data_IF_540817038093
#
_entry.id   IF_540817038093
#
_cell.length_a   1.000
_cell.length_b   1.000
_cell.length_c   1.000
_cell.angle_alpha   90.00
_cell.angle_beta   90.00
_cell.angle_gamma   90.00
#
_symmetry.space_group_name_H-M   'P 1'
#
loop_
_entity.id
_entity.type
_entity.pdbx_description
1 polymer ?
#
# COMPACT_ATOMS: atom_id res chain seq x y z
N UNK A 1 -10.11 -39.82 -23.79
CA UNK A 1 -9.82 -38.08 -23.85
C UNK A 1 -10.31 -38.25 -22.50
N UNK A 2 -9.47 -37.96 -21.02
CA UNK A 2 -9.67 -37.66 -20.31
C UNK A 2 -9.66 -36.19 -19.36
N UNK A 3 -10.81 -35.33 -19.98
CA UNK A 3 -10.89 -33.91 -19.58
C UNK A 3 -11.05 -33.77 -17.59
N UNK A 4 -10.33 -32.92 -16.91
CA UNK A 4 -10.26 -32.23 -15.59
C UNK A 4 -9.96 -33.28 -14.30
N UNK A 5 -9.09 -32.79 -13.97
CA UNK A 5 -8.50 -32.54 -12.75
C UNK A 5 -8.50 -31.25 -12.39
N UNK A 6 -8.87 -30.32 -11.52
CA UNK A 6 -8.56 -29.16 -11.41
C UNK A 6 -7.55 -28.68 -10.73
N UNK A 7 -6.34 -28.42 -10.73
CA UNK A 7 -5.08 -28.06 -10.37
C UNK A 7 -5.89 -27.04 -9.15
N UNK A 8 -5.45 -26.95 -7.71
CA UNK A 8 -5.75 -25.81 -7.02
C UNK A 8 -6.29 -24.65 -7.27
N UNK A 9 -7.47 -23.86 -7.70
CA UNK A 9 -7.39 -22.59 -8.18
C UNK A 9 -6.95 -21.58 -7.11
N UNK A 10 -6.00 -21.11 -7.20
CA UNK A 10 -5.14 -19.43 -6.67
C UNK A 10 -5.83 -18.80 -6.59
N UNK A 11 -7.05 -19.01 -5.77
CA UNK A 11 -7.86 -18.36 -5.67
C UNK A 11 -7.50 -16.72 -5.30
N UNK A 12 -7.23 -16.15 -6.20
CA UNK A 12 -6.40 -14.72 -5.67
C UNK A 12 -7.53 -13.79 -5.68
N UNK A 13 -8.73 -13.92 -5.98
CA UNK A 13 -9.75 -12.99 -6.22
C UNK A 13 -10.39 -12.24 -5.40
N UNK A 14 -9.76 -12.28 -3.93
CA UNK A 14 -10.04 -11.72 -2.55
C UNK A 14 -9.74 -10.47 -2.42
N UNK A 15 -9.90 -9.12 -2.42
CA UNK A 15 -9.57 -8.03 -1.91
C UNK A 15 -8.48 -7.84 -1.46
N UNK A 16 -7.06 -7.29 -2.74
CA UNK A 16 -6.08 -6.66 -2.33
C UNK A 16 -5.97 -6.19 -1.48
N UNK A 17 -4.86 -6.43 -0.06
CA UNK A 17 -4.08 -5.75 1.15
C UNK A 17 -2.85 -4.95 1.24
N UNK A 18 -2.71 -4.38 1.00
CA UNK A 18 -1.36 -3.73 1.60
C UNK A 18 -0.56 -4.40 2.51
N UNK A 19 0.82 -4.88 2.71
CA UNK A 19 1.59 -5.39 3.44
C UNK A 19 1.85 -4.69 4.90
N UNK A 20 2.36 -5.05 5.64
CA UNK A 20 3.27 -3.77 6.91
C UNK A 20 4.13 -2.92 6.25
N UNK A 21 4.72 -3.86 5.16
CA UNK A 21 6.42 -3.06 4.59
C UNK A 21 5.53 -1.72 3.75
N UNK A 22 4.07 -2.20 3.49
CA UNK A 22 3.79 -0.76 2.62
C UNK A 22 2.87 0.09 3.07
N UNK A 23 2.49 -0.59 3.97
CA UNK A 23 1.78 0.60 5.13
C UNK A 23 2.91 1.30 6.13
N UNK A 24 4.56 0.87 6.29
CA UNK A 24 5.53 1.25 6.66
C UNK A 24 5.71 2.38 6.06
N UNK A 25 5.80 2.39 4.87
CA UNK A 25 6.34 3.30 3.40
C UNK A 25 5.60 4.09 3.08
N UNK A 26 4.03 4.13 3.08
CA UNK A 26 3.73 4.78 2.92
C UNK A 26 3.07 5.68 3.98
N UNK A 27 3.26 5.60 5.26
CA UNK A 27 3.29 6.07 6.65
C UNK A 27 4.27 7.42 6.60
N UNK A 28 5.60 6.64 6.24
CA UNK A 28 6.74 7.41 6.48
C UNK A 28 6.51 8.91 5.26
N UNK A 29 5.94 8.32 3.98
CA UNK A 29 5.59 9.23 2.86
C UNK A 29 4.77 10.55 3.10
N UNK A 30 4.07 9.85 4.01
CA UNK A 30 2.60 10.66 4.53
C UNK A 30 2.80 11.52 5.52
N UNK A 31 3.92 11.29 6.52
CA UNK A 31 4.55 11.80 7.09
C UNK A 31 5.59 13.30 6.74
N UNK A 32 6.68 13.10 5.77
CA UNK A 32 7.31 13.77 5.30
C UNK A 32 6.38 14.63 4.20
N UNK A 33 5.13 14.47 3.80
CA UNK A 33 4.56 15.44 2.84
C UNK A 33 3.52 16.10 3.72
N UNK A 34 3.09 15.62 4.90
CA UNK A 34 2.41 17.00 6.16
C UNK A 34 3.24 17.66 6.28
N UNK A 35 4.88 17.37 6.59
CA UNK A 35 5.78 18.10 6.79
C UNK A 35 6.34 19.48 6.05
N UNK A 36 6.10 18.85 4.59
CA UNK A 36 5.94 19.70 3.27
C UNK A 36 5.12 20.59 3.49
N UNK A 37 4.01 20.45 3.69
CA UNK A 37 3.00 21.19 3.57
C UNK A 37 2.81 22.33 4.50
N UNK A 38 3.27 21.73 6.09
CA UNK A 38 3.17 22.87 7.05
C UNK A 38 4.70 23.53 6.70
N UNK A 39 5.43 23.53 6.11
CA UNK A 39 6.74 24.39 5.74
C UNK A 39 5.97 25.30 4.79
N UNK A 40 5.37 24.53 3.59
CA UNK A 40 4.43 25.71 2.78
C UNK A 40 3.28 26.86 3.48
N UNK A 41 2.50 25.92 4.26
CA UNK A 41 1.35 27.00 4.86
C UNK A 41 2.26 27.78 6.54
N UNK A 42 3.39 27.65 6.74
CA UNK A 42 4.14 28.61 7.07
C UNK A 42 4.77 29.43 6.55
N UNK A 43 5.04 29.05 5.60
CA UNK A 43 5.37 30.04 4.80
C UNK A 43 4.67 31.49 4.47
N UNK A 44 3.70 30.48 4.07
CA UNK A 44 2.46 31.74 3.19
C UNK A 44 1.80 32.83 4.53
N UNK A 45 1.72 32.05 6.10
CA UNK A 45 1.71 33.14 7.11
C UNK A 45 2.63 34.10 7.37
N UNK A 46 4.09 33.67 7.10
CA UNK A 46 4.69 34.30 6.95
C UNK A 46 4.88 35.34 5.85
N UNK A 47 4.64 35.18 4.81
CA UNK A 47 4.57 36.33 3.77
C UNK A 47 3.11 37.27 4.01
N UNK A 48 2.26 36.36 4.35
CA UNK A 48 0.92 37.38 4.77
C UNK A 48 1.27 38.27 5.63
N UNK A 49 1.66 38.15 7.23
CA UNK A 49 2.44 39.06 8.30
C UNK A 49 3.14 40.08 7.67
N UNK A 50 4.22 39.81 6.76
CA UNK A 50 5.25 40.93 5.96
C UNK A 50 4.25 41.69 4.82
N UNK A 51 3.00 40.95 4.34
CA UNK A 51 2.27 41.56 3.75
C UNK A 51 1.82 42.92 4.54
N UNK A 52 1.30 42.14 5.13
CA UNK A 52 0.06 43.27 6.19
C UNK A 52 0.95 44.21 7.15
N UNK A 53 2.30 43.99 7.29
CA UNK A 53 3.65 45.04 7.79
C UNK A 53 4.30 46.13 6.74
N UNK A 54 3.34 46.11 5.73
CA UNK A 54 4.04 47.00 4.44
C UNK A 54 5.05 45.96 3.79
N UNK A 55 5.30 45.25 4.10
CA UNK A 55 7.21 45.00 3.50
C UNK A 55 7.56 44.64 1.68
N UNK A 56 5.83 45.05 1.27
CA UNK A 56 6.06 44.54 -0.24
C UNK A 56 5.34 45.77 -0.90
N UNK A 57 4.96 46.94 -0.60
CA UNK A 57 4.16 47.68 -1.21
C UNK A 57 5.03 48.86 -2.34
N UNK A 58 6.01 49.09 -1.53
CA UNK A 58 7.56 49.76 -2.44
C UNK A 58 8.61 49.16 -2.95
N UNK A 59 9.01 48.25 -2.51
CA UNK A 59 10.36 47.21 -2.08
C UNK A 59 10.09 45.64 -2.08
N UNK A 60 10.93 45.18 -2.15
CA UNK A 60 11.01 43.40 -1.64
C UNK A 60 10.50 42.05 -2.78
N UNK A 61 9.99 43.00 -3.93
CA UNK A 61 9.75 41.77 -4.77
C UNK A 61 10.17 40.70 -4.92
N UNK A 62 11.52 40.28 -5.01
CA UNK A 62 12.25 39.78 -5.59
C UNK A 62 11.86 38.30 -3.71
N UNK A 63 11.85 39.05 -2.82
CA UNK A 63 11.20 37.99 -1.65
C UNK A 63 9.82 37.35 -1.80
N UNK A 64 8.97 38.45 -2.51
CA UNK A 64 7.65 37.64 -2.58
C UNK A 64 7.45 36.75 -3.35
N UNK A 65 8.35 36.97 -4.27
CA UNK A 65 8.27 35.75 -5.47
C UNK A 65 8.45 34.87 -5.04
N UNK A 66 10.06 34.79 -4.09
CA UNK A 66 10.85 33.73 -3.49
C UNK A 66 9.83 32.98 -2.86
N UNK A 67 9.28 33.75 -1.88
CA UNK A 67 7.97 32.72 -0.90
C UNK A 67 7.37 32.27 -1.44
N UNK A 68 6.97 32.74 -2.91
CA UNK A 68 5.67 31.66 -3.64
C UNK A 68 6.19 31.20 -4.32
N UNK A 69 7.74 31.15 -4.58
CA UNK A 69 8.28 29.85 -5.58
C UNK A 69 8.47 28.94 -4.17
N UNK A 70 8.67 29.04 -3.02
CA UNK A 70 9.14 28.11 -1.83
C UNK A 70 7.76 27.37 -1.44
N UNK A 71 6.67 28.48 -1.14
CA UNK A 71 5.50 27.57 -1.25
C UNK A 71 5.48 26.35 -2.21
N UNK A 72 5.20 26.78 -3.74
CA UNK A 72 4.88 26.22 -4.69
C UNK A 72 5.68 24.60 -4.57
N UNK A 73 7.23 24.75 -4.37
CA UNK A 73 8.12 24.10 -4.12
C UNK A 73 7.80 22.78 -2.80
N UNK A 74 7.44 23.02 -2.04
CA UNK A 74 7.02 22.61 -0.76
C UNK A 74 5.56 21.76 -0.91
N UNK A 75 4.53 22.62 -1.32
CA UNK A 75 3.21 22.14 -1.90
C UNK A 75 3.08 20.97 -2.71
N UNK A 76 4.15 21.02 -3.91
CA UNK A 76 4.39 20.50 -5.02
C UNK A 76 4.95 19.34 -4.19
N UNK A 77 6.14 19.07 -3.40
CA UNK A 77 7.07 18.20 -3.00
C UNK A 77 6.16 17.31 -2.28
N UNK A 78 5.06 17.93 -1.46
CA UNK A 78 3.85 17.29 -0.27
C UNK A 78 3.18 16.20 -1.01
N UNK A 79 2.65 17.00 -2.33
CA UNK A 79 2.00 16.17 -3.13
C UNK A 79 1.93 14.99 -3.99
N UNK A 80 3.44 15.11 -4.08
CA UNK A 80 4.21 13.85 -4.82
C UNK A 80 4.45 12.53 -4.25
N UNK A 81 4.96 13.51 -2.69
CA UNK A 81 5.30 11.83 -2.09
C UNK A 81 3.69 11.46 -0.93
N UNK A 82 2.88 12.36 -1.07
CA UNK A 82 1.16 11.72 -0.83
C UNK A 82 0.88 10.61 -1.76
N UNK A 83 1.03 11.44 -3.06
CA UNK A 83 0.26 10.46 -3.95
C UNK A 83 1.34 8.97 -4.20
N UNK A 84 2.74 9.04 -3.75
CA UNK A 84 2.90 7.86 -4.34
C UNK A 84 3.30 7.14 -2.52
N UNK A 85 2.79 7.96 -1.55
CA UNK A 85 2.25 7.20 -0.45
C UNK A 85 0.56 6.19 -0.52
N UNK A 86 -0.24 6.80 -1.43
CA UNK A 86 -1.54 6.24 -1.75
C UNK A 86 -1.01 4.95 -2.97
N UNK A 87 -0.05 4.96 -3.46
CA UNK A 87 0.36 3.51 -4.36
C UNK A 87 0.95 2.32 -3.52
N UNK A 88 1.49 2.85 -2.30
CA UNK A 88 1.63 1.50 -1.24
C UNK A 88 0.13 1.56 -0.45
N UNK A 89 -0.89 1.88 -0.39
CA UNK A 89 -1.95 2.34 0.46
C UNK A 89 -2.65 2.59 0.12
N UNK A 90 -3.98 1.92 -0.82
CA UNK A 90 -4.79 3.16 -1.74
C UNK A 90 -5.29 2.52 -0.90
N UNK A 91 -6.76 3.67 -0.48
CA UNK A 91 -8.20 3.30 -0.15
C UNK A 91 -9.01 3.11 -1.19
N UNK A 92 -9.78 1.99 -0.68
CA UNK A 92 -11.21 1.33 -1.23
C UNK A 92 -12.03 2.37 -1.74
N UNK A 93 -12.36 1.74 -3.31
CA UNK A 93 -13.92 2.55 -3.79
C UNK A 93 -14.74 2.86 -2.90
N UNK A 94 -15.00 1.67 -2.04
CA UNK A 94 -16.00 1.49 -1.14
C UNK A 94 -16.82 2.27 -0.11
N UNK A 95 -15.40 3.33 0.01
CA UNK A 95 -15.66 4.13 1.38
C UNK A 95 -14.79 5.36 0.32
N UNK A 96 -16.14 6.11 -0.19
CA UNK A 96 -15.87 7.38 -1.21
C UNK A 96 -15.30 8.34 -0.23
N UNK A 97 -15.89 8.83 0.69
CA UNK A 97 -14.83 9.69 1.70
C UNK A 97 -14.20 9.87 1.31
N UNK A 98 -12.95 8.03 1.95
CA UNK A 98 -11.68 8.44 2.04
C UNK A 98 -11.04 8.34 1.04
N UNK A 99 -11.60 7.64 0.18
CA UNK A 99 -10.94 7.14 -1.16
C UNK A 99 -10.80 8.84 -2.03
N UNK A 100 -11.95 9.73 -1.90
CA UNK A 100 -11.99 11.53 -2.04
C UNK A 100 -10.60 12.12 -1.53
N UNK A 101 -10.41 12.69 -0.41
CA UNK A 101 -10.22 13.01 0.44
C UNK A 101 -8.60 12.53 0.48
N UNK A 102 -7.95 11.50 0.41
CA UNK A 102 -6.84 10.42 0.20
C UNK A 102 -6.38 11.11 -1.16
N UNK A 103 -6.81 10.96 -2.27
CA UNK A 103 -6.72 11.11 -3.73
C UNK A 103 -6.33 12.78 -3.82
N UNK A 104 -7.39 13.73 -3.16
CA UNK A 104 -7.42 14.79 -3.42
C UNK A 104 -6.62 15.78 -2.27
N UNK A 105 -6.17 15.41 -1.78
CA UNK A 105 -5.63 15.95 -0.24
C UNK A 105 -4.72 16.83 -0.52
N UNK A 106 -3.47 16.46 -1.87
CA UNK A 106 -2.34 17.61 -2.30
C UNK A 106 -2.94 18.63 -3.10
N UNK A 107 -3.99 18.17 -3.42
CA UNK A 107 -4.31 19.82 -4.09
C UNK A 107 -5.42 20.13 -3.08
N UNK A 108 -6.21 19.81 -2.38
CA UNK A 108 -6.78 20.74 -1.37
C UNK A 108 -5.94 21.47 -0.44
N UNK A 109 -4.62 20.78 0.18
CA UNK A 109 -3.83 21.80 0.80
C UNK A 109 -2.73 22.75 -0.06
N UNK A 110 -2.67 22.16 -1.47
CA UNK A 110 -1.89 23.62 -2.47
C UNK A 110 -3.24 24.89 -2.38
N UNK A 111 -4.63 24.05 -2.59
CA UNK A 111 -5.49 25.20 -2.40
C UNK A 111 -5.07 26.46 -1.02
N UNK A 112 -5.48 25.69 -0.07
CA UNK A 112 -4.82 26.15 1.30
C UNK A 112 -3.98 26.88 1.12
N UNK A 113 -2.74 26.91 0.82
CA UNK A 113 -1.50 27.07 0.94
C UNK A 113 -1.01 28.49 -0.16
N UNK A 114 -1.86 28.54 -0.95
CA UNK A 114 -1.67 29.70 -2.06
C UNK A 114 -2.90 30.55 -1.74
N UNK A 115 -4.42 30.23 -1.59
CA UNK A 115 -5.46 31.53 -2.13
C UNK A 115 -5.53 32.44 -0.74
N UNK A 116 -5.36 32.48 0.45
CA UNK A 116 -5.18 33.66 1.18
C UNK A 116 -4.29 34.44 0.92
N UNK A 117 -2.92 34.13 0.70
CA UNK A 117 -2.34 35.34 0.44
C UNK A 117 -2.21 35.54 -0.89
N UNK A 118 -2.69 35.03 -2.02
CA UNK A 118 -2.98 35.22 -3.78
C UNK A 118 -4.50 36.46 -3.46
N UNK A 119 -5.46 35.72 -2.52
CA UNK A 119 -6.65 37.13 -1.77
C UNK A 119 -5.87 38.19 -1.80
N UNK A 120 -5.38 38.24 -0.55
CA UNK A 120 -4.73 39.23 0.45
C UNK A 120 -3.82 40.40 -0.70
N UNK A 121 -2.94 39.42 -1.49
CA UNK A 121 -2.41 40.39 -2.52
C UNK A 121 -3.23 41.31 -3.28
N UNK A 122 -4.07 40.70 -4.12
CA UNK A 122 -5.32 41.32 -5.03
C UNK A 122 -6.06 42.37 -4.05
N UNK A 123 -6.08 42.07 -2.92
CA UNK A 123 -6.92 43.10 -1.98
C UNK A 123 -6.17 44.24 -1.56
N UNK A 124 -4.63 43.68 -1.62
CA UNK A 124 -4.20 45.36 -0.53
C UNK A 124 -4.38 46.37 -1.44
N UNK A 125 -4.90 47.19 -1.02
CA UNK A 125 -4.73 48.76 -1.79
C UNK A 125 -3.49 49.99 -1.64
N UNK A 126 -2.17 49.39 -0.95
CA UNK A 126 -1.30 50.28 -0.50
C UNK A 126 -0.03 49.02 -1.09
N UNK A 127 -0.38 48.15 -2.09
CA UNK A 127 0.46 47.68 -2.67
C UNK A 127 0.42 48.32 -4.39
N UNK A 128 2.35 48.56 -5.01
CA UNK A 128 1.87 49.33 -6.14
C UNK A 128 1.25 48.20 -7.38
N UNK A 129 0.77 49.00 -8.10
CA UNK A 129 -0.11 48.39 -9.18
C UNK A 129 0.27 47.25 -10.37
N UNK A 130 1.94 47.85 -10.53
CA UNK A 130 2.51 46.86 -11.48
C UNK A 130 3.41 45.64 -10.35
N UNK A 131 3.69 46.09 -9.26
CA UNK A 131 3.90 44.74 -8.44
C UNK A 131 3.20 43.87 -8.22
N UNK A 132 1.48 44.70 -7.81
CA UNK A 132 0.32 43.64 -7.28
C UNK A 132 -0.07 42.46 -8.82
N UNK A 133 -0.17 43.52 -10.00
CA UNK A 133 0.22 42.06 -11.16
C UNK A 133 1.08 41.43 -11.31
N UNK A 134 2.27 41.48 -10.94
CA UNK A 134 3.40 41.20 -11.41
C UNK A 134 3.67 39.49 -10.25
N UNK A 135 3.25 39.99 -9.28
CA UNK A 135 3.47 39.09 -7.76
C UNK A 135 1.84 37.98 -7.86
N UNK A 136 1.09 38.74 -7.98
CA UNK A 136 -0.66 38.46 -8.46
C UNK A 136 -0.21 37.31 -9.53
N UNK A 137 0.36 37.77 -10.33
CA UNK A 137 -0.04 36.96 -11.47
C UNK A 137 0.81 35.82 -11.67
N UNK A 138 2.22 35.61 -11.08
CA UNK A 138 3.42 34.43 -10.85
C UNK A 138 2.35 33.48 -9.91
N UNK A 139 2.04 34.32 -8.42
CA UNK A 139 1.27 33.50 -7.69
C UNK A 139 0.00 32.65 -8.52
N UNK A 140 -0.74 32.84 -9.09
CA UNK A 140 -1.90 32.43 -9.87
C UNK A 140 -1.31 31.36 -10.27
N UNK A 141 0.01 31.54 -11.43
CA UNK A 141 0.22 30.96 -12.59
C UNK A 141 1.33 29.34 -11.21
N UNK A 142 1.84 29.77 -10.26
CA UNK A 142 2.68 28.43 -9.11
C UNK A 142 1.00 27.65 -8.53
N UNK A 143 0.67 28.21 -8.26
CA UNK A 143 -0.97 27.79 -7.68
C UNK A 143 -1.54 26.74 -8.42
N UNK A 144 -1.64 26.98 -9.61
CA UNK A 144 -2.57 26.44 -11.06
C UNK A 144 -1.51 25.11 -10.94
N UNK A 145 -0.11 25.54 -11.59
CA UNK A 145 1.03 24.37 -11.40
C UNK A 145 0.74 23.69 -10.22
N UNK A 146 0.97 23.97 -9.06
CA UNK A 146 0.94 23.12 -7.77
C UNK A 146 -0.30 22.22 -7.73
N UNK A 147 -1.71 23.16 -8.03
CA UNK A 147 -3.00 22.21 -7.80
C UNK A 147 -3.01 21.02 -8.92
N UNK A 148 -2.67 21.23 -9.63
CA UNK A 148 -3.32 20.36 -11.07
C UNK A 148 -1.95 19.02 -10.60
N UNK A 149 -0.58 19.26 -10.14
CA UNK A 149 0.33 18.00 -9.93
C UNK A 149 -0.29 17.65 -8.56
N UNK A 150 -0.72 18.36 -8.22
CA UNK A 150 -1.70 17.46 -6.74
C UNK A 150 -2.70 16.68 -7.10
N UNK A 151 -3.70 16.85 -7.97
CA UNK A 151 -5.05 16.27 -8.50
C UNK A 151 -4.15 14.59 -8.56
N UNK A 152 -4.55 13.73 -8.27
CA UNK A 152 -4.77 12.97 -8.77
C UNK A 152 -5.96 12.21 -10.03
N UNK A 153 -5.45 12.44 -11.01
CA UNK A 153 -6.77 11.89 -12.48
C UNK A 153 -6.84 10.70 -12.25
N UNK A 154 -5.47 9.53 -11.77
CA UNK A 154 -5.43 8.20 -12.23
C UNK A 154 -6.22 7.80 -10.57
N UNK A 155 -6.00 7.75 -9.64
CA UNK A 155 -6.00 7.46 -8.14
C UNK A 155 -6.23 5.91 -8.23
N UNK A 156 -4.73 5.71 -7.76
CA UNK A 156 -4.92 3.77 -6.99
C UNK A 156 -6.40 3.50 -5.79
N UNK A 157 -7.02 2.35 -6.25
CA UNK A 157 -8.04 1.74 -5.20
C UNK A 157 -7.28 0.57 -4.94
N UNK A 158 -8.03 -0.25 -3.86
CA UNK A 158 -7.82 -1.79 -3.75
C UNK A 158 -8.41 -2.45 -5.24
N UNK A 159 -9.95 -1.98 -5.36
CA UNK A 159 -10.42 -2.80 -5.91
C UNK A 159 -9.78 -3.02 -7.85
N UNK A 160 -8.98 -2.10 -8.36
CA UNK A 160 -8.14 -1.95 -9.41
C UNK A 160 -6.75 -3.01 -8.91
N UNK A 161 -6.12 -2.95 -7.57
CA UNK A 161 -5.19 -3.62 -7.18
C UNK A 161 -5.30 -4.65 -6.76
N UNK A 162 -6.71 -5.07 -7.01
CA UNK A 162 -7.23 -6.91 -6.20
C UNK A 162 -7.26 -7.40 -8.09
N UNK A 163 -7.79 -6.25 -9.59
CA UNK A 163 -7.83 -6.64 -10.52
C UNK A 163 -6.54 -6.98 -11.15
N UNK A 164 -5.54 -6.33 -11.23
CA UNK A 164 -3.94 -6.14 -11.19
C UNK A 164 -3.44 -7.55 -10.62
N UNK A 165 -3.61 -7.28 -9.83
CA UNK A 165 -3.08 -8.83 -9.16
C UNK A 165 -3.97 -10.55 -9.40
N UNK A 166 -4.83 -10.40 -9.75
CA UNK A 166 -5.66 -11.51 -10.67
C UNK A 166 -5.30 -11.88 -11.96
N UNK A 167 -5.04 -10.60 -12.86
CA UNK A 167 -4.45 -10.87 -13.89
C UNK A 167 -3.08 -10.92 -13.92
N UNK A 168 -2.32 -10.59 -12.86
CA UNK A 168 -0.45 -10.96 -12.60
C UNK A 168 -0.52 -12.57 -12.37
N UNK A 169 -1.58 -12.98 -11.43
CA UNK A 169 -1.58 -14.57 -10.92
C UNK A 169 -2.10 -15.19 -12.40
N UNK A 170 -2.67 -14.74 -13.28
CA UNK A 170 -2.70 -16.19 -14.37
C UNK A 170 -1.61 -15.76 -15.41
N UNK A 171 -1.01 -14.66 -15.37
CA UNK A 171 0.49 -14.35 -15.91
C UNK A 171 1.47 -15.37 -15.54
N UNK A 172 1.60 -15.46 -14.01
CA UNK A 172 2.28 -16.64 -13.82
C UNK A 172 2.04 -17.74 -13.95
N UNK A 173 0.79 -18.20 -13.57
CA UNK A 173 0.52 -19.68 -14.00
C UNK A 173 0.91 -20.18 -15.45
N UNK A 174 0.33 -19.11 -16.81
CA UNK A 174 0.51 -19.32 -17.72
C UNK A 174 2.25 -18.96 -17.97
N UNK A 175 3.47 -19.10 -17.03
CA UNK A 175 4.86 -18.71 -17.46
C UNK A 175 5.06 -17.45 -18.03
N UNK A 176 3.90 -16.61 -18.21
CA UNK A 176 4.35 -14.64 -18.76
C UNK A 176 4.63 -14.18 -18.04
N UNK A 177 5.38 -13.07 -18.82
CA UNK A 177 5.41 -11.98 -18.00
C UNK A 177 4.70 -11.26 -17.08
N UNK A 178 4.97 -10.75 -16.00
CA UNK A 178 4.09 -10.29 -15.01
C UNK A 178 3.83 -8.50 -15.43
N UNK A 179 3.11 -8.40 -16.74
CA UNK A 179 3.19 -7.08 -17.44
C UNK A 179 1.64 -6.32 -16.80
N UNK A 180 1.19 -6.97 -16.39
CA UNK A 180 -0.40 -6.72 -16.00
C UNK A 180 -0.88 -5.86 -14.77
N UNK A 181 0.55 -5.68 -13.75
CA UNK A 181 0.36 -5.16 -12.50
C UNK A 181 1.57 -4.27 -12.47
N UNK A 182 1.55 -3.44 -11.33
CA UNK A 182 2.78 -2.71 -10.73
C UNK A 182 3.97 -3.80 -10.12
N UNK A 183 4.84 -2.95 -10.04
CA UNK A 183 5.39 -3.96 -9.55
C UNK A 183 5.76 -4.32 -8.15
N UNK A 184 4.98 -3.56 -7.81
CA UNK A 184 5.03 -3.82 -6.06
C UNK A 184 3.62 -5.44 -6.12
N UNK A 185 3.06 -4.76 -7.05
CA UNK A 185 1.64 -5.54 -6.57
C UNK A 185 2.33 -7.09 -7.38
N UNK A 186 3.06 -7.06 -8.26
CA UNK A 186 3.37 -8.33 -9.11
C UNK A 186 4.93 -8.98 -7.88
N UNK A 187 5.20 -8.70 -7.30
CA UNK A 187 6.21 -8.99 -6.35
C UNK A 187 5.14 -9.69 -4.92
N UNK A 188 3.97 -9.08 -4.48
CA UNK A 188 3.28 -9.79 -3.71
C UNK A 188 2.23 -11.09 -4.46
N UNK A 189 2.32 -11.13 -5.44
CA UNK A 189 1.43 -11.64 -6.34
C UNK A 189 2.74 -13.42 -6.57
N UNK A 190 3.59 -13.11 -6.84
CA UNK A 190 5.00 -13.89 -7.23
C UNK A 190 5.23 -14.94 -5.73
N UNK A 191 4.94 -13.79 -4.52
CA UNK A 191 5.43 -14.48 -3.01
C UNK A 191 4.03 -15.27 -2.76
N UNK A 192 3.21 -14.46 -3.06
CA UNK A 192 1.75 -15.36 -2.70
C UNK A 192 1.79 -16.91 -3.46
N UNK A 193 2.24 -16.45 -4.92
CA UNK A 193 2.30 -18.09 -5.91
C UNK A 193 3.28 -18.76 -5.09
N UNK A 194 4.35 -18.43 -4.81
CA UNK A 194 5.67 -19.29 -4.25
C UNK A 194 5.05 -19.71 -3.12
N UNK A 195 4.23 -19.23 -1.95
CA UNK A 195 4.40 -19.83 -0.53
C UNK A 195 2.94 -20.54 -1.36
N UNK A 196 2.09 -20.57 -1.83
CA UNK A 196 1.16 -21.71 -1.96
C UNK A 196 1.27 -23.04 -2.91
N UNK A 197 2.65 -22.74 -3.95
CA UNK A 197 3.18 -24.17 -4.26
C UNK A 197 4.17 -24.56 -2.92
N UNK A 198 4.46 -24.01 -2.37
CA UNK A 198 5.70 -24.62 -1.23
C UNK A 198 4.24 -25.20 -0.18
N UNK A 199 3.70 -24.67 0.60
CA UNK A 199 2.22 -25.40 1.00
C UNK A 199 2.02 -26.70 0.11
N UNK A 200 1.37 -26.58 -1.11
CA UNK A 200 1.44 -27.59 -1.64
C UNK A 200 1.75 -28.42 -1.73
N UNK A 201 3.17 -28.20 -1.89
CA UNK A 201 4.38 -29.38 -1.92
C UNK A 201 3.98 -30.23 -1.23
N UNK A 202 4.39 -29.28 0.25
CA UNK A 202 4.22 -29.71 1.44
C UNK A 202 3.31 -30.76 2.48
N UNK A 203 2.54 -30.48 1.42
CA UNK A 203 1.04 -30.92 2.26
C UNK A 203 0.77 -32.17 1.32
N UNK A 204 1.56 -32.44 0.23
CA UNK A 204 0.94 -34.01 -0.77
C UNK A 204 1.02 -34.76 0.21
N UNK A 205 -0.16 -35.39 0.21
CA UNK A 205 -0.66 -36.84 -0.04
C UNK A 205 -0.96 -38.20 -0.50
N UNK A 206 -0.80 -39.17 -0.60
CA UNK A 206 -1.69 -40.32 -1.01
C UNK A 206 -3.03 -39.92 -1.09
N UNK A 207 -3.87 -39.56 -0.38
CA UNK A 207 -5.45 -39.29 -0.43
C UNK A 207 -5.22 -37.68 -1.11
N UNK A 208 -3.71 -36.58 -1.31
CA UNK A 208 -3.93 -35.46 -1.99
C UNK A 208 -2.91 -35.33 -2.73
N UNK A 209 -3.03 -35.95 -3.93
CA UNK A 209 -1.30 -35.62 -4.89
C UNK A 209 -1.33 -34.38 -4.99
N UNK A 210 -2.08 -33.46 -5.19
CA UNK A 210 -1.89 -31.71 -5.66
C UNK A 210 -1.78 -31.48 -4.03
N UNK A 211 -1.69 -31.45 -3.28
CA UNK A 211 -1.33 -30.71 -1.99
C UNK A 211 -2.50 -29.69 -1.46
N UNK A 212 -2.47 -29.23 -0.75
CA UNK A 212 -3.66 -28.20 -0.10
C UNK A 212 -3.27 -27.35 -0.02
N UNK A 213 -4.17 -25.94 -0.42
CA UNK A 213 -3.91 -24.52 -0.24
C UNK A 213 -4.58 -23.86 1.48
N UNK A 214 -4.99 -24.37 2.16
CA UNK A 214 -5.25 -24.12 3.38
C UNK A 214 -4.24 -23.91 4.17
N UNK A 215 -4.04 -22.91 5.23
CA UNK A 215 -2.98 -22.86 5.99
C UNK A 215 -3.79 -21.84 7.22
N UNK A 216 -3.01 -21.88 8.50
CA UNK A 216 -2.83 -21.84 9.76
C UNK A 216 -2.31 -20.81 9.96
N UNK A 217 -3.01 -19.62 10.88
CA UNK A 217 -2.30 -18.66 11.33
C UNK A 217 -2.62 -17.74 12.70
N UNK A 218 -2.12 -17.44 13.19
CA UNK A 218 -2.57 -16.59 14.69
C UNK A 218 -3.19 -15.45 14.34
N UNK A 219 -4.79 -15.48 14.72
CA UNK A 219 -5.42 -14.23 14.48
C UNK A 219 -4.75 -13.14 15.27
N UNK A 220 -5.16 -12.04 14.70
CA UNK A 220 -5.24 -10.89 15.44
C UNK A 220 -5.76 -10.51 17.30
N UNK A 221 -5.17 -10.15 18.17
CA UNK A 221 -5.50 -10.16 19.11
C UNK A 221 -6.92 -8.96 19.89
N UNK A 222 -7.58 -8.20 18.66
CA UNK A 222 -8.61 -7.76 18.87
C UNK A 222 -9.80 -8.64 17.37
N UNK A 223 -10.85 -9.15 17.81
CA UNK A 223 -11.96 -9.62 16.83
C UNK A 223 -12.10 -8.31 15.70
N UNK A 224 -11.64 -9.31 14.43
CA UNK A 224 -11.95 -7.78 13.39
C UNK A 224 -10.86 -7.14 12.80
N UNK A 225 -9.80 -7.46 13.34
CA UNK A 225 -8.78 -6.60 12.99
C UNK A 225 -7.93 -7.50 12.73
N UNK A 226 -6.67 -6.75 11.73
CA UNK A 226 -5.69 -7.36 10.99
C UNK A 226 -4.65 -7.60 12.30
N UNK A 227 -3.54 -8.44 12.12
CA UNK A 227 -2.71 -8.59 13.38
C UNK A 227 -1.78 -7.78 12.81
N UNK A 228 -1.49 -6.32 13.61
CA UNK A 228 -0.37 -5.25 14.08
C UNK A 228 0.83 -5.69 13.54
N UNK A 229 2.03 -7.15 13.56
CA UNK A 229 3.02 -7.54 13.39
C UNK A 229 2.99 -8.84 12.31
N UNK A 230 3.90 -8.91 11.51
CA UNK A 230 4.02 -9.76 11.02
C UNK A 230 3.86 -11.00 11.12
N UNK A 231 3.16 -12.04 10.48
CA UNK A 231 3.17 -12.99 11.44
C UNK A 231 3.54 -14.19 10.03
N UNK A 232 3.23 -15.69 10.86
CA UNK A 232 3.65 -16.68 10.20
C UNK A 232 2.61 -17.49 9.73
N UNK A 233 2.09 -18.44 8.49
CA UNK A 233 1.29 -19.41 8.09
C UNK A 233 2.09 -20.39 8.24
N UNK A 234 1.06 -21.93 9.01
CA UNK A 234 1.76 -23.04 9.14
C UNK A 234 0.28 -24.08 8.43
N UNK A 235 1.27 -25.05 8.43
CA UNK A 235 0.21 -26.31 7.62
C UNK A 235 -1.08 -26.82 8.08
N UNK A 236 -0.60 -26.77 9.44
CA UNK A 236 -2.31 -27.67 10.32
C UNK A 236 -2.38 -26.89 11.60
N UNK A 237 -3.37 -26.38 12.09
CA UNK A 237 -4.39 -26.25 13.75
C UNK A 237 -2.91 -26.84 14.60
N UNK A 238 -2.64 -28.08 14.65
CA UNK A 238 -1.95 -28.32 15.77
C UNK A 238 -0.87 -28.42 16.33
N UNK A 239 0.19 -27.60 15.04
CA UNK A 239 1.39 -27.59 15.05
C UNK A 239 1.93 -26.58 16.53
N UNK A 240 3.32 -26.87 17.27
CA UNK A 240 3.77 -26.70 18.24
C UNK A 240 3.31 -25.05 18.35
N UNK A 241 4.04 -24.19 17.80
CA UNK A 241 3.64 -22.61 17.68
C UNK A 241 2.44 -22.20 18.40
N UNK A 242 1.29 -22.60 17.40
CA UNK A 242 -0.03 -22.20 17.52
C UNK A 242 -0.83 -22.76 18.45
N UNK A 243 -0.28 -23.45 19.25
CA UNK A 243 -0.64 -24.46 20.42
C UNK A 243 -1.69 -23.16 21.45
N UNK A 244 -2.83 -23.46 22.06
CA UNK A 244 -3.35 -21.95 23.16
C UNK A 244 -3.13 -20.84 22.78
N UNK A 245 -3.36 -21.00 21.01
CA UNK A 245 -3.58 -18.99 20.82
C UNK A 245 -4.80 -19.45 20.16
N UNK A 246 -5.25 -18.36 19.68
CA UNK A 246 -6.32 -17.88 18.58
C UNK A 246 -5.88 -18.40 17.26
N UNK A 247 -6.29 -19.21 16.46
CA UNK A 247 -5.76 -19.54 15.54
C UNK A 247 -7.36 -19.31 14.08
N UNK A 248 -6.51 -18.78 13.34
CA UNK A 248 -7.61 -18.87 11.61
C UNK A 248 -7.11 -19.75 11.02
N UNK A 249 -7.83 -20.09 9.62
CA UNK A 249 -7.57 -20.72 8.58
C UNK A 249 -8.42 -20.46 7.18
N UNK A 250 -7.67 -20.43 6.33
CA UNK A 250 -7.69 -19.83 5.17
C UNK A 250 -6.94 -20.54 3.93
N UNK A 251 -7.22 -19.93 2.93
CA UNK A 251 -5.93 -19.91 1.69
C UNK A 251 -4.66 -19.07 2.11
N UNK A 252 -3.53 -19.53 1.02
CA UNK A 252 -2.79 -18.59 1.42
C UNK A 252 -2.19 -17.28 1.16
N UNK A 253 -3.64 -16.76 -0.01
CA UNK A 253 -4.33 -15.36 -0.35
C UNK A 253 -5.00 -14.51 1.37
N UNK A 254 -5.31 -15.62 1.89
CA UNK A 254 -6.39 -14.99 2.87
C UNK A 254 -5.24 -14.60 3.88
N UNK A 255 -4.48 -15.89 4.48
CA UNK A 255 -3.30 -15.48 4.89
C UNK A 255 -2.22 -13.99 5.05
N UNK A 256 -1.62 -13.81 3.33
CA UNK A 256 -1.27 -12.52 3.44
C UNK A 256 -2.25 -11.28 3.51
N UNK A 257 -3.44 -11.13 3.58
CA UNK A 257 -4.28 -10.42 4.05
C UNK A 257 -4.49 -9.58 5.46
N UNK A 258 -4.18 -11.06 5.78
CA UNK A 258 -4.21 -10.62 7.61
C UNK A 258 -3.26 -10.54 8.35
N UNK A 259 -2.11 -10.28 7.53
CA UNK A 259 -0.90 -9.92 7.52
C UNK A 259 0.43 -10.73 8.41
N UNK A 260 -0.45 -12.17 8.14
CA UNK A 260 0.01 -13.45 7.65
C UNK A 260 1.51 -13.39 6.50
N UNK A 261 2.05 -13.15 6.04
CA UNK A 261 2.98 -13.07 4.61
C UNK A 261 3.80 -13.64 4.39
N UNK A 262 4.26 -14.63 5.33
CA UNK A 262 5.14 -16.02 5.19
C UNK A 262 4.79 -17.47 5.78
N UNK A 263 5.60 -18.37 4.84
CA UNK A 263 5.13 -19.84 4.84
C UNK A 263 6.00 -20.36 6.17
N UNK A 264 6.22 -20.87 7.34
CA UNK A 264 6.84 -21.24 8.69
C UNK A 264 8.23 -21.77 7.83
N UNK A 265 9.49 -21.68 8.72
CA UNK A 265 10.50 -22.10 7.98
C UNK A 265 10.87 -23.28 8.82
N UNK A 266 9.79 -24.42 9.28
CA UNK A 266 10.20 -25.16 10.25
C UNK A 266 9.23 -26.32 8.88
N UNK A 267 8.60 -26.15 7.73
CA UNK A 267 8.18 -26.92 7.18
C UNK A 267 8.00 -28.93 7.52
N UNK A 268 9.72 -29.06 7.69
CA UNK A 268 9.86 -30.42 8.14
C UNK A 268 9.30 -31.20 9.00
N UNK A 269 9.37 -29.93 10.18
CA UNK A 269 8.78 -30.38 11.47
C UNK A 269 7.35 -30.56 11.47
N UNK A 270 7.05 -29.72 11.04
CA UNK A 270 5.51 -29.04 10.61
C UNK A 270 4.72 -30.43 10.14
N UNK A 271 5.10 -30.93 8.63
CA UNK A 271 5.27 -32.43 8.00
C UNK A 271 4.79 -33.48 9.17
N UNK A 272 5.52 -33.47 9.82
CA UNK A 272 5.82 -34.76 10.44
C UNK A 272 4.70 -34.64 12.04
N UNK A 273 4.22 -33.40 12.43
CA UNK A 273 3.67 -33.24 13.35
C UNK A 273 2.19 -32.76 12.87
N UNK A 274 1.94 -32.60 11.24
CA UNK A 274 0.27 -32.35 10.81
C UNK A 274 0.01 -33.89 10.08
N UNK A 275 1.28 -35.25 10.06
CA UNK A 275 0.88 -36.14 8.83
C UNK A 275 1.08 -36.31 7.84
N UNK A 276 1.75 -34.71 7.03
CA UNK A 276 1.72 -34.89 5.96
C UNK A 276 3.53 -35.67 4.90
N UNK A 277 3.81 -36.39 6.23
CA UNK A 277 5.38 -37.01 5.91
C UNK A 277 4.84 -38.31 5.53
N UNK A 278 5.44 -38.69 4.53
CA UNK A 278 5.58 -40.16 3.68
C UNK A 278 5.21 -41.35 4.71
N UNK A 279 4.26 -42.67 4.73
CA UNK A 279 4.27 -43.02 5.56
C UNK A 279 5.59 -43.63 6.12
N UNK A 280 5.95 -43.90 7.35
CA UNK A 280 7.02 -44.72 8.02
C UNK A 280 7.04 -45.97 7.31
N UNK A 281 8.63 -46.37 6.45
CA UNK A 281 8.64 -47.90 5.83
C UNK A 281 8.46 -48.93 7.06
N UNK A 282 7.10 -49.38 6.91
CA UNK A 282 6.95 -50.60 7.55
C UNK A 282 8.52 -51.35 8.39
N UNK A 283 8.83 -51.77 9.29
CA UNK A 283 9.34 -52.23 9.96
C UNK A 283 8.97 -54.00 9.14
N UNK A 284 9.91 -54.21 8.31
CA UNK A 284 10.01 -55.77 7.88
C UNK A 284 9.80 -56.38 9.06
N UNK A 285 9.20 -57.69 9.41
CA UNK A 285 8.68 -58.01 10.08
C UNK A 285 9.64 -59.47 9.15
N UNK A 286 10.93 -60.01 10.18
CA UNK A 286 11.76 -60.88 9.95
C UNK A 286 10.54 -62.29 10.53
N UNK A 287 10.12 -62.60 8.98
CA UNK A 287 9.64 -64.04 8.98
C UNK A 287 10.63 -64.97 9.29
N UNK A 288 10.42 -65.37 10.55
CA UNK A 288 11.42 -66.87 10.79
C UNK A 288 10.27 -67.82 10.37
N UNK A 289 10.42 -68.28 9.83
CA UNK A 289 9.99 -69.84 8.87
C UNK A 289 10.43 -70.95 9.44
N UNK A 290 9.69 -72.17 9.40
CA UNK A 290 10.60 -73.35 10.71
C UNK A 290 12.12 -74.30 10.38
#
# INVERSE_FOLDING_TARGET
>A
MAENEPNAELDVTKAWAATQDQKGQAKKLRIYAALCWVVAIGTEIGAIVMLKQGKFQSGNMALLIGLLVVIAAFAIGGSLMWKAANRHDPASRADGFRFFVQNQLGAIITVIAFLPLLALIFLDKDMDPKNKKIAGGVGVVLALLATTIGIDFKPPSVEQYTEDMNLCASQIKSGQPTTACSPAVAEQAKDIARDSAAVADATKTAANPGGVDTVYWIASEKPGEKASDQRVFHLCSDVTPLRGKQVKSGSVTEAYKENATRITKQIPMEQRQCGFGAPAPAKAEATTAP
#
